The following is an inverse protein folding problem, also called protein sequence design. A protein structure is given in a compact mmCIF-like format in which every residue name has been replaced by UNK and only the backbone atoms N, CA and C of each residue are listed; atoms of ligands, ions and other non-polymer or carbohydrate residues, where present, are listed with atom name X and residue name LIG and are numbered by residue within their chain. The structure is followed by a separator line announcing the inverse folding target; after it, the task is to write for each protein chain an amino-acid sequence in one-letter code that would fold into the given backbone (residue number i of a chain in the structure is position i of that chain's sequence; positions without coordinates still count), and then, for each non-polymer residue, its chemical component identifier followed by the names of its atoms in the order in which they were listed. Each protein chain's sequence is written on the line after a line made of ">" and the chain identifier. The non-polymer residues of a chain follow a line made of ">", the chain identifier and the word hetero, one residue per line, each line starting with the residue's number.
data_IF_912732258695
#
_entry.id   IF_912732258695
#
_cell.length_a   1.000
_cell.length_b   1.000
_cell.length_c   1.000
_cell.angle_alpha   90.00
_cell.angle_beta   90.00
_cell.angle_gamma   90.00
#
_symmetry.space_group_name_H-M   'P 1'
#
loop_
_entity.id
_entity.type
_entity.pdbx_description
1 polymer ?
#
# COMPACT_ATOMS: atom_id res chain seq x y z
N UNK A 1 12.71 3.18 17.89
CA UNK A 1 11.69 2.93 17.04
C UNK A 1 10.17 4.19 17.29
N UNK A 2 10.38 5.16 16.50
CA UNK A 2 9.29 6.38 17.19
C UNK A 2 7.72 5.51 16.03
N UNK A 3 7.36 5.32 16.77
CA UNK A 3 5.24 4.89 16.42
C UNK A 3 5.11 6.29 16.33
N UNK A 4 4.41 6.07 14.98
CA UNK A 4 3.87 6.84 13.87
C UNK A 4 2.49 7.21 14.60
N UNK A 5 1.99 8.19 15.40
CA UNK A 5 0.90 8.43 15.82
C UNK A 5 0.33 9.81 15.28
N UNK A 6 -1.03 8.87 14.47
CA UNK A 6 -1.28 10.20 13.99
C UNK A 6 -3.11 9.58 14.06
N UNK A 7 -3.60 9.74 15.10
CA UNK A 7 -4.96 9.12 16.12
C UNK A 7 -6.56 9.85 15.18
N UNK A 8 -6.19 11.16 14.96
CA UNK A 8 -7.31 11.80 13.85
C UNK A 8 -7.37 11.30 12.09
N UNK A 9 -6.46 11.07 11.79
CA UNK A 9 -6.29 10.08 10.46
C UNK A 9 -6.83 9.25 10.35
N UNK A 10 -6.21 7.91 11.70
CA UNK A 10 -6.29 6.69 11.70
C UNK A 10 -7.82 6.65 11.74
N UNK A 11 -8.73 7.37 13.05
CA UNK A 11 -10.04 7.58 12.80
C UNK A 11 -11.09 7.62 11.77
N UNK A 12 -10.46 8.90 11.08
CA UNK A 12 -11.22 8.94 9.80
C UNK A 12 -10.89 8.36 8.60
N UNK A 13 -9.89 7.65 8.35
CA UNK A 13 -9.25 6.52 7.52
C UNK A 13 -10.46 5.64 7.85
N UNK A 14 -10.18 5.01 9.22
CA UNK A 14 -11.05 3.56 9.71
C UNK A 14 -12.56 3.68 9.68
N UNK A 15 -13.07 4.94 9.64
CA UNK A 15 -14.65 5.28 9.68
C UNK A 15 -15.24 5.26 8.29
N UNK A 16 -14.36 6.58 7.73
CA UNK A 16 -15.55 7.10 6.57
C UNK A 16 -14.25 6.76 5.15
N UNK A 17 -13.14 6.67 5.48
CA UNK A 17 -12.17 6.57 4.32
C UNK A 17 -12.46 5.40 3.37
N UNK A 18 -11.86 4.08 4.29
CA UNK A 18 -11.55 2.90 3.73
C UNK A 18 -12.86 2.09 3.77
N UNK A 19 -14.46 2.72 4.31
CA UNK A 19 -15.55 2.00 4.18
C UNK A 19 -16.10 2.89 2.40
N UNK A 20 -15.66 3.66 2.56
CA UNK A 20 -15.90 4.95 1.26
C UNK A 20 -15.18 4.04 -0.04
N UNK A 21 -13.67 3.60 -0.16
CA UNK A 21 -12.88 2.65 -0.85
C UNK A 21 -13.81 1.54 -1.20
N UNK A 22 -13.68 0.93 -0.36
CA UNK A 22 -14.79 -0.10 -0.22
C UNK A 22 -16.03 -0.39 -1.07
N UNK A 23 -16.96 0.70 -0.69
CA UNK A 23 -18.36 0.70 -1.69
C UNK A 23 -18.01 1.48 -2.85
N UNK A 24 -16.64 1.93 -3.42
CA UNK A 24 -16.30 2.69 -4.20
C UNK A 24 -16.11 1.36 -5.59
N UNK A 25 -15.80 0.09 -5.15
CA UNK A 25 -15.23 -1.17 -5.50
C UNK A 25 -13.30 -1.53 -5.23
N UNK A 26 -13.35 -1.04 -3.71
CA UNK A 26 -11.75 -1.30 -4.23
C UNK A 26 -11.10 -3.06 -3.83
N UNK A 27 -12.07 -3.25 -3.05
CA UNK A 27 -12.22 -4.72 -2.73
C UNK A 27 -11.92 -5.47 -4.16
N UNK A 28 -12.31 -5.71 -5.29
CA UNK A 28 -11.97 -6.52 -6.75
C UNK A 28 -10.58 -5.70 -7.33
N UNK A 29 -9.86 -4.43 -6.92
CA UNK A 29 -8.79 -4.24 -7.02
C UNK A 29 -7.73 -5.07 -6.33
N UNK A 30 -8.15 -5.21 -4.89
CA UNK A 30 -7.10 -6.44 -3.91
C UNK A 30 -7.57 -7.49 -4.22
N UNK A 31 -8.54 -8.39 -4.92
CA UNK A 31 -8.89 -9.53 -5.39
C UNK A 31 -7.50 -9.95 -6.72
N UNK A 32 -7.71 -8.62 -7.24
CA UNK A 32 -6.86 -8.56 -8.66
C UNK A 32 -4.79 -8.45 -8.61
N UNK A 33 -4.77 -7.87 -7.03
CA UNK A 33 -3.05 -7.72 -6.68
C UNK A 33 -2.96 -8.93 -6.27
N UNK A 34 -3.70 -9.89 -5.19
CA UNK A 34 -3.53 -10.42 -4.26
C UNK A 34 -3.21 -11.83 -5.20
N UNK A 35 -4.68 -11.68 -6.07
CA UNK A 35 -5.06 -13.27 -6.58
C UNK A 35 -3.16 -14.05 -7.52
N UNK A 36 -3.00 -15.12 -7.09
CA UNK A 36 -1.82 -16.13 -7.19
C UNK A 36 -0.58 -15.88 -6.50
N UNK A 37 -0.52 -14.99 -5.25
CA UNK A 37 0.00 -14.92 -4.36
C UNK A 37 0.13 -16.50 -3.74
N UNK A 38 1.44 -16.93 -3.17
CA UNK A 38 2.06 -18.41 -2.06
C UNK A 38 2.86 -17.91 -1.59
N UNK A 39 2.95 -18.91 -0.18
CA UNK A 39 4.24 -18.87 0.20
C UNK A 39 4.35 -17.83 0.89
N UNK A 40 5.27 -16.88 1.62
CA UNK A 40 5.44 -16.87 2.42
C UNK A 40 5.39 -14.59 1.83
N UNK A 41 4.59 -14.11 2.83
CA UNK A 41 4.11 -12.58 2.13
C UNK A 41 4.42 -11.68 3.36
N UNK A 42 5.12 -10.50 2.68
CA UNK A 42 5.21 -9.30 3.67
C UNK A 42 4.07 -8.35 2.85
N UNK A 43 3.63 -7.59 3.95
CA UNK A 43 2.40 -6.41 3.85
C UNK A 43 2.96 -5.29 4.57
N UNK A 44 3.25 -3.66 3.60
CA UNK A 44 3.51 -2.95 4.16
C UNK A 44 2.17 -1.90 4.41
N UNK A 45 2.08 -1.22 5.37
CA UNK A 45 0.74 -0.22 5.78
C UNK A 45 -0.53 -1.16 5.92
N UNK A 46 -0.54 -2.18 6.60
CA UNK A 46 -1.49 -3.02 6.76
C UNK A 46 -3.03 -2.31 6.96
N UNK A 47 -2.82 -1.10 7.44
CA UNK A 47 -4.08 -0.32 7.89
C UNK A 47 -5.28 -1.04 8.70
N UNK A 48 -6.29 -1.08 8.58
CA UNK A 48 -7.17 -1.76 9.69
C UNK A 48 -7.58 -3.39 8.85
N UNK A 49 -6.95 -3.75 8.16
CA UNK A 49 -6.47 -5.07 7.60
C UNK A 49 -7.54 -5.38 6.24
N UNK A 50 -8.11 -4.55 5.74
CA UNK A 50 -8.89 -4.62 4.34
C UNK A 50 -7.93 -5.62 3.30
N UNK A 51 -7.42 -6.27 3.01
CA UNK A 51 -6.74 -6.93 2.41
C UNK A 51 -6.85 -8.39 2.62
N UNK A 52 -6.79 -8.66 4.39
CA UNK A 52 -6.81 -9.83 4.56
C UNK A 52 -7.73 -10.78 4.36
N UNK A 53 -8.94 -10.74 3.77
CA UNK A 53 -9.80 -11.46 3.46
C UNK A 53 -9.56 -12.26 1.82
N UNK A 54 -8.89 -11.21 1.19
CA UNK A 54 -7.99 -11.33 -0.37
C UNK A 54 -7.26 -12.47 -0.46
N UNK A 55 -6.39 -12.69 0.77
CA UNK A 55 -5.34 -13.45 0.28
C UNK A 55 -5.92 -14.77 0.11
N UNK A 56 -5.14 -14.95 -0.73
CA UNK A 56 -5.33 -16.93 -1.41
C UNK A 56 -5.23 -18.09 -0.27
N UNK A 57 -5.49 -19.05 -0.57
CA UNK A 57 -5.03 -20.32 0.44
C UNK A 57 -3.49 -20.86 0.58
N UNK A 58 -3.32 -20.33 -1.04
CA UNK A 58 -1.76 -20.96 -1.35
C UNK A 58 -0.72 -20.52 -0.49
N UNK A 59 -1.05 -18.95 0.23
CA UNK A 59 -0.48 -18.18 1.05
C UNK A 59 0.19 -18.73 2.43
N UNK A 60 1.04 -18.80 2.86
CA UNK A 60 1.41 -19.97 3.81
C UNK A 60 1.37 -18.96 5.37
N UNK A 61 2.02 -17.55 5.08
CA UNK A 61 1.99 -16.67 6.05
C UNK A 61 2.57 -15.25 5.49
N UNK A 62 1.66 -14.50 5.73
CA UNK A 62 1.12 -12.92 6.04
C UNK A 62 1.80 -12.10 6.90
N UNK A 63 3.09 -11.46 6.77
CA UNK A 63 3.58 -10.43 7.91
C UNK A 63 3.19 -8.91 7.47
N UNK A 64 1.84 -8.60 8.16
CA UNK A 64 1.15 -7.01 7.70
C UNK A 64 2.10 -6.21 8.94
N UNK A 65 2.98 -5.05 8.07
CA UNK A 65 3.24 -4.36 8.88
C UNK A 65 2.51 -2.82 8.84
N UNK A 66 2.21 -2.07 9.91
CA UNK A 66 1.39 -1.49 10.34
C UNK A 66 2.34 -0.27 11.58
N UNK A 67 2.63 1.05 11.32
CA UNK A 67 3.25 1.79 12.11
C UNK A 67 2.17 2.35 13.38
N UNK A 68 0.94 2.67 12.78
CA UNK A 68 -0.09 3.84 13.69
C UNK A 68 -0.77 2.70 14.27
N UNK A 69 -0.87 2.54 15.43
CA UNK A 69 -1.44 1.76 16.46
C UNK A 69 -2.95 1.35 16.39
N UNK A 70 -3.65 2.33 16.41
CA UNK A 70 -5.33 2.28 15.99
C UNK A 70 -5.74 1.39 15.11
N UNK A 71 -5.15 1.71 14.08
CA UNK A 71 -4.82 0.74 12.77
C UNK A 71 -4.29 -0.48 12.68
N UNK A 72 -3.06 -0.69 13.88
CA UNK A 72 -3.12 -1.92 13.68
C UNK A 72 -3.80 -2.90 14.89
N UNK A 73 -4.39 -1.97 15.63
CA UNK A 73 -4.91 -3.12 16.61
C UNK A 73 -6.69 -3.59 15.62
N UNK A 74 -6.60 -2.50 15.18
CA UNK A 74 -8.04 -3.12 13.80
C UNK A 74 -7.46 -3.86 13.09
N UNK A 75 -6.13 -4.46 12.16
CA UNK A 75 -5.46 -5.50 11.66
C UNK A 75 -5.78 -6.43 12.24
N UNK A 76 -5.06 -6.51 13.92
CA UNK A 76 -4.92 -7.39 14.70
C UNK A 76 -6.41 -8.60 14.70
N UNK A 77 -7.98 -7.65 14.94
CA UNK A 77 -8.74 -8.41 15.00
C UNK A 77 -9.19 -9.02 14.02
N UNK A 78 -9.26 -7.92 12.63
CA UNK A 78 -9.03 -8.42 11.18
C UNK A 78 -8.40 -9.61 10.67
N UNK A 79 -7.28 -9.86 11.61
CA UNK A 79 -6.73 -11.17 11.22
C UNK A 79 -7.57 -12.40 11.98
N UNK A 80 -7.93 -11.67 13.76
CA UNK A 80 -8.28 -13.45 13.91
C UNK A 80 -10.07 -13.75 13.34
N UNK A 81 -10.15 -13.46 12.52
CA UNK A 81 -11.59 -14.07 11.27
C UNK A 81 -11.93 -14.26 10.13
N UNK A 82 -10.26 -14.14 9.50
CA UNK A 82 -9.73 -14.14 8.63
C UNK A 82 -9.38 -15.79 8.49
N UNK A 83 -9.50 -16.61 7.18
CA UNK A 83 -8.83 -17.79 7.25
C UNK A 83 -7.52 -17.47 6.73
N UNK A 84 -6.41 -16.63 6.18
CA UNK A 84 -5.27 -16.26 5.94
C UNK A 84 -4.52 -16.18 7.29
N UNK A 85 -3.29 -17.31 7.45
CA UNK A 85 -2.36 -16.85 8.62
C UNK A 85 -1.51 -15.85 8.51
N UNK A 86 -2.36 -14.39 8.97
CA UNK A 86 -1.62 -12.90 9.28
C UNK A 86 -1.03 -12.83 10.64
N UNK A 87 0.06 -12.48 10.73
CA UNK A 87 0.56 -11.59 11.83
C UNK A 87 0.89 -10.20 11.52
N UNK A 88 0.17 -9.56 12.64
CA UNK A 88 -0.08 -8.28 12.67
C UNK A 88 1.34 -7.54 13.57
N UNK A 89 2.10 -6.55 12.69
CA UNK A 89 3.62 -6.50 13.72
C UNK A 89 3.81 -4.73 13.93
N UNK A 90 4.18 -3.96 14.72
CA UNK A 90 4.75 -2.74 14.69
C UNK A 90 5.76 -2.69 14.10
N UNK A 91 5.69 -1.72 12.52
CA UNK A 91 7.21 -1.93 12.35
C UNK A 91 7.33 -0.66 11.24
N UNK A 92 8.72 -0.15 10.46
CA UNK A 92 8.36 1.06 9.69
C UNK A 92 8.81 0.40 8.22
N UNK A 93 8.15 0.55 7.76
CA UNK A 93 8.26 0.30 6.09
C UNK A 93 9.73 0.40 5.52
N UNK A 94 10.55 1.47 6.15
CA UNK A 94 12.03 2.02 5.77
C UNK A 94 13.13 0.92 6.30
N UNK A 95 12.68 0.23 7.47
CA UNK A 95 13.46 -0.65 8.54
C UNK A 95 12.65 -1.93 8.77
N UNK A 96 13.07 -2.61 7.70
CA UNK A 96 12.47 -3.99 8.35
C UNK A 96 13.48 -4.88 8.57
N UNK A 97 12.39 -5.92 10.58
CA UNK A 97 13.88 -6.67 10.79
C UNK A 97 13.50 -8.08 10.61
N UNK A 98 13.54 -7.99 8.75
CA UNK A 98 13.69 -9.42 8.88
C UNK A 98 14.83 -9.86 7.75
N UNK A 99 15.64 -10.89 7.75
CA UNK A 99 16.33 -10.96 7.26
C UNK A 99 16.69 -10.95 5.46
N UNK A 100 17.61 -10.83 4.77
CA UNK A 100 17.49 -10.55 3.05
C UNK A 100 16.89 -12.04 2.29
N UNK A 101 16.56 -12.08 1.68
CA UNK A 101 15.18 -12.96 0.75
C UNK A 101 14.82 -13.79 2.15
N UNK A 102 13.68 -13.18 2.74
CA UNK A 102 12.92 -13.79 3.55
C UNK A 102 11.33 -14.41 2.74
N UNK A 103 10.89 -13.30 2.20
CA UNK A 103 9.67 -13.42 1.62
C UNK A 103 9.59 -13.92 0.00
N UNK A 104 8.70 -14.58 -0.05
CA UNK A 104 8.22 -14.91 -1.53
C UNK A 104 7.54 -13.50 -2.48
N UNK A 105 6.68 -12.82 -1.68
CA UNK A 105 6.24 -11.81 -2.37
C UNK A 105 6.15 -11.10 -1.25
N UNK A 106 5.88 -9.35 -1.44
CA UNK A 106 5.79 -8.30 -0.87
C UNK A 106 3.87 -7.91 -1.55
N UNK A 107 3.72 -7.19 -0.52
CA UNK A 107 2.56 -6.17 -1.14
C UNK A 107 2.60 -4.97 -0.59
N UNK A 108 2.12 -3.72 -1.33
CA UNK A 108 2.21 -2.29 -1.23
C UNK A 108 0.57 -2.17 -1.75
N UNK A 109 -1.07 -1.91 -0.75
CA UNK A 109 -1.60 -1.06 -1.12
C UNK A 109 -2.31 -0.04 -0.49
N UNK A 110 -2.43 1.03 -1.65
CA UNK A 110 -2.40 2.61 -1.06
C UNK A 110 -1.41 2.88 -0.06
N UNK A 111 -0.11 2.73 0.05
CA UNK A 111 0.80 2.72 1.10
C UNK A 111 2.31 3.68 0.79
N UNK A 112 2.49 2.97 -0.64
CA UNK A 112 3.65 3.93 -1.14
C UNK A 112 3.32 5.60 -0.99
N UNK A 113 2.34 5.98 -1.36
CA UNK A 113 1.23 7.44 -1.15
C UNK A 113 2.42 8.10 -0.29
N UNK A 114 2.07 7.22 1.18
CA UNK A 114 1.94 7.81 2.50
C UNK A 114 3.46 7.68 3.37
N UNK A 115 4.10 6.80 2.98
CA UNK A 115 5.22 6.35 3.45
C UNK A 115 6.31 7.89 3.53
N UNK A 116 7.02 8.48 4.92
CA UNK A 116 8.25 9.35 4.46
C UNK A 116 9.25 9.00 3.13
N UNK A 117 9.40 8.22 3.44
CA UNK A 117 10.92 7.75 2.49
C UNK A 117 10.43 6.55 1.52
N UNK A 118 9.42 6.77 0.73
CA UNK A 118 9.16 5.83 -0.86
C UNK A 118 10.60 4.71 -0.52
N UNK A 119 11.58 5.41 -1.48
CA UNK A 119 13.02 5.15 -1.77
C UNK A 119 13.57 4.52 -0.68
N UNK A 120 13.76 4.52 0.28
CA UNK A 120 13.72 3.36 1.50
C UNK A 120 12.94 2.19 1.86
N UNK A 121 11.59 2.41 1.57
CA UNK A 121 10.31 1.48 1.86
C UNK A 121 10.80 0.43 0.34
N UNK A 122 10.88 1.02 -0.13
CA UNK A 122 10.98 0.08 -1.66
C UNK A 122 12.28 -0.74 -1.67
N UNK A 123 14.01 0.08 -1.43
CA UNK A 123 15.29 -0.79 -1.25
C UNK A 123 14.49 -1.97 -0.24
N UNK A 124 14.46 -1.53 0.99
CA UNK A 124 13.56 -2.56 2.64
C UNK A 124 12.92 -4.03 1.76
N UNK A 125 11.86 -3.48 0.71
CA UNK A 125 11.23 -4.57 0.03
C UNK A 125 12.24 -5.33 -0.72
N UNK A 126 12.70 -4.78 -1.43
CA UNK A 126 13.53 -5.49 -2.46
C UNK A 126 14.40 -6.74 -1.78
N UNK A 127 15.08 -6.02 -0.21
CA UNK A 127 16.37 -6.80 0.00
C UNK A 127 15.76 -7.92 1.01
N UNK A 128 14.48 -7.74 1.60
CA UNK A 128 13.37 -8.98 2.19
C UNK A 128 13.27 -10.08 1.29
N UNK A 129 12.68 -9.32 -0.21
CA UNK A 129 12.31 -10.77 -1.10
C UNK A 129 13.55 -11.20 -1.35
N UNK A 130 12.99 -12.87 -1.67
CA UNK A 130 13.80 -13.73 -2.30
C UNK A 130 14.20 -13.48 -3.51
N UNK A 131 15.14 -13.75 -4.54
CA UNK A 131 15.57 -13.23 -5.90
C UNK A 131 14.75 -13.68 -6.86
N UNK A 132 13.64 -13.09 -7.15
CA UNK A 132 12.85 -13.38 -8.43
C UNK A 132 11.21 -13.06 -7.56
N UNK A 133 11.63 -12.57 -5.93
CA UNK A 133 10.46 -12.70 -5.29
C UNK A 133 9.67 -11.33 -6.02
N UNK A 134 8.06 -11.40 -5.82
CA UNK A 134 7.20 -10.22 -6.65
C UNK A 134 6.66 -9.25 -5.78
N UNK A 135 6.53 -8.37 -6.07
CA UNK A 135 5.95 -6.71 -5.68
C UNK A 135 4.57 -6.90 -6.25
N UNK A 136 3.59 -6.69 -5.47
CA UNK A 136 1.89 -6.61 -5.94
C UNK A 136 1.68 -5.46 -5.14
N UNK A 137 1.23 -4.45 -6.27
CA UNK A 137 1.03 -2.81 -6.16
C UNK A 137 -0.73 -2.35 -6.06
N UNK A 138 -0.96 -1.65 -5.54
CA UNK A 138 -2.09 -0.55 -5.95
C UNK A 138 -1.69 0.28 -5.21
N UNK A 139 -1.33 1.47 -6.22
CA UNK A 139 -1.48 2.92 -5.29
C UNK A 139 -2.13 3.93 -6.88
N UNK A 140 -2.78 5.10 -5.59
CA UNK A 140 -2.78 6.51 -6.54
C UNK A 140 -1.68 7.11 -7.02
N UNK A 141 -1.77 7.52 -8.29
CA UNK A 141 -0.17 8.28 -8.66
C UNK A 141 -0.61 9.82 -9.20
N UNK A 142 0.69 10.09 -9.78
CA UNK A 142 0.63 11.57 -10.34
C UNK A 142 -0.22 11.38 -11.73
N UNK A 143 -1.23 12.16 -11.81
CA UNK A 143 -2.09 12.14 -12.99
C UNK A 143 -1.73 12.34 -14.22
N UNK A 144 -2.17 11.97 -15.29
CA UNK A 144 -1.62 11.92 -16.76
C UNK A 144 -2.54 14.03 -17.30
N UNK A 145 -2.95 14.28 -16.65
CA UNK A 145 -3.45 15.40 -17.01
C UNK A 145 -2.90 17.10 -16.54
N UNK A 146 -2.19 17.43 -17.09
CA UNK A 146 -1.53 18.80 -16.65
C UNK A 146 -1.95 19.50 -15.66
N UNK A 147 -3.67 19.65 -15.71
CA UNK A 147 -4.37 20.77 -14.64
C UNK A 147 -4.37 19.79 -13.38
N UNK A 148 -4.94 18.46 -13.71
CA UNK A 148 -4.64 17.91 -12.35
C UNK A 148 -3.29 17.95 -11.53
N UNK A 149 -1.83 17.70 -12.34
CA UNK A 149 -1.07 17.58 -12.01
C UNK A 149 -0.63 18.63 -10.81
N UNK A 150 -0.87 20.15 -11.30
CA UNK A 150 -1.20 21.24 -10.70
C UNK A 150 -1.79 21.62 -10.02
N UNK A 151 -2.94 20.82 -9.77
CA UNK A 151 -3.49 20.54 -8.25
C UNK A 151 -3.27 19.93 -7.14
N UNK A 152 -2.41 18.69 -7.77
CA UNK A 152 -1.65 17.62 -6.74
C UNK A 152 -0.30 18.41 -6.42
N UNK A 153 0.49 19.19 -6.88
CA UNK A 153 1.48 20.34 -6.96
C UNK A 153 1.03 20.64 -5.47
N UNK A 154 -0.08 21.46 -6.12
CA UNK A 154 -0.09 22.61 -4.62
C UNK A 154 -0.82 22.02 -3.79
N UNK A 155 -1.91 20.84 -3.61
CA UNK A 155 -2.04 20.10 -2.37
C UNK A 155 -1.19 18.99 -1.59
N UNK A 156 -0.04 18.49 -2.25
CA UNK A 156 0.82 18.24 -1.71
C UNK A 156 2.13 19.15 -0.85
N UNK A 157 2.02 20.65 -1.51
CA UNK A 157 3.01 21.38 -1.23
C UNK A 157 2.24 22.11 0.43
N UNK A 158 1.32 21.96 0.45
CA UNK A 158 0.29 22.40 1.24
C UNK A 158 -0.08 21.49 2.68
N UNK A 159 -1.41 21.35 2.51
CA UNK A 159 -2.23 20.95 3.59
C UNK A 159 -2.55 19.38 3.58
N UNK A 160 -2.39 18.89 2.64
CA UNK A 160 -2.66 17.58 1.94
C UNK A 160 -2.20 15.85 2.70
N UNK A 161 -0.62 16.13 3.10
CA UNK A 161 0.29 15.29 3.33
C UNK A 161 -0.20 15.33 5.24
N UNK A 162 -0.18 16.63 5.82
CA UNK A 162 -0.83 16.86 7.11
C UNK A 162 -2.22 16.16 7.21
N UNK A 163 -3.06 16.43 6.59
CA UNK A 163 -4.11 15.80 6.89
C UNK A 163 -4.71 14.37 6.96
N UNK A 164 -4.19 13.90 5.50
CA UNK A 164 -4.30 12.78 5.16
C UNK A 164 -3.10 11.62 5.49
N UNK A 165 -2.54 11.34 6.63
CA UNK A 165 -1.65 10.59 7.11
C UNK A 165 -0.58 10.35 6.44
N UNK A 166 0.02 11.98 5.97
CA UNK A 166 1.71 11.77 5.51
C UNK A 166 1.18 11.12 3.66
N UNK A 167 0.03 11.28 3.37
CA UNK A 167 0.04 10.53 1.60
C UNK A 167 -0.16 11.65 0.73
N UNK A 168 1.16 11.53 -0.58
CA UNK A 168 1.28 12.99 -1.66
C UNK A 168 0.46 12.51 -2.69
N UNK A 169 -0.15 13.10 -2.98
CA UNK A 169 -0.93 12.70 -4.54
C UNK A 169 -0.86 12.45 -5.44
N UNK A 170 0.74 13.13 -6.04
CA UNK A 170 1.24 13.73 -7.44
C UNK A 170 2.20 12.38 -7.53
N UNK A 171 2.52 11.32 -6.08
CA UNK A 171 3.83 10.33 -6.99
C UNK A 171 3.95 10.00 -7.71
N UNK A 172 5.29 9.50 -8.50
CA UNK A 172 5.54 8.48 -9.43
C UNK A 172 5.48 7.47 -8.80
N UNK A 173 4.90 6.40 -8.73
CA UNK A 173 5.33 5.26 -7.80
C UNK A 173 5.69 4.07 -8.62
N UNK A 174 5.16 4.03 -9.91
CA UNK A 174 6.07 3.01 -10.75
C UNK A 174 7.19 3.56 -11.26
N UNK A 175 7.46 4.77 -11.40
CA UNK A 175 9.11 5.07 -11.41
C UNK A 175 9.78 5.07 -10.19
N UNK A 176 9.60 5.11 -9.10
CA UNK A 176 10.38 4.72 -7.96
C UNK A 176 10.19 3.70 -8.04
N UNK A 177 9.17 2.61 -8.27
CA UNK A 177 9.44 0.93 -7.83
C UNK A 177 10.58 0.89 -9.22
N UNK A 178 10.42 1.17 -10.58
CA UNK A 178 11.85 0.55 -11.16
C UNK A 178 13.29 1.12 -10.65
N UNK A 179 13.00 2.70 -10.68
CA UNK A 179 14.40 3.51 -9.86
C UNK A 179 14.80 1.92 -8.26
N UNK A 180 14.25 1.42 -7.95
CA UNK A 180 14.53 0.84 -6.16
C UNK A 180 15.42 -0.45 -7.17
N UNK A 181 15.43 -0.76 -8.18
CA UNK A 181 16.00 -1.70 -9.48
C UNK A 181 14.48 -2.89 -9.36
N UNK A 182 13.58 -2.61 -9.15
CA UNK A 182 12.43 -4.27 -9.16
C UNK A 182 12.28 -3.92 -11.15
N UNK A 183 12.09 -5.00 -11.34
CA UNK A 183 11.47 -5.20 -13.30
C UNK A 183 9.60 -5.05 -13.01
N UNK A 184 9.37 -3.92 -13.39
CA UNK A 184 8.36 -4.17 -14.00
C UNK A 184 7.31 -4.91 -15.07
N UNK A 185 6.60 -5.77 -14.58
CA UNK A 185 6.62 -7.41 -15.50
C UNK A 185 4.67 -6.68 -15.84
N UNK A 186 4.27 -6.32 -15.30
CA UNK A 186 2.76 -5.88 -15.71
C UNK A 186 2.40 -4.47 -15.10
N UNK A 187 1.38 -3.53 -15.08
CA UNK A 187 1.16 -2.10 -15.61
C UNK A 187 0.24 -1.66 -15.67
N UNK A 188 -0.92 -2.08 -14.88
CA UNK A 188 -2.37 -1.08 -15.46
C UNK A 188 -2.72 0.45 -14.66
N UNK A 189 -3.07 1.70 -15.73
CA UNK A 189 -3.61 2.41 -15.21
C UNK A 189 -4.66 2.40 -15.38
N UNK A 190 -5.60 3.81 -14.65
CA UNK A 190 -6.90 3.23 -14.27
C UNK A 190 -7.34 4.52 -13.74
N UNK A 191 -8.42 5.25 -13.57
CA UNK A 191 -9.46 6.33 -12.73
C UNK A 191 -10.25 5.22 -11.63
N UNK A 192 -10.08 5.77 -10.24
CA UNK A 192 -10.65 4.87 -9.24
C UNK A 192 -11.27 6.53 -8.45
N UNK A 193 -12.44 6.15 -7.40
CA UNK A 193 -13.42 5.67 -8.48
C UNK A 193 -13.36 5.96 -9.28
N UNK A 194 -14.29 5.44 -10.50
CA UNK A 194 -14.44 5.89 -11.75
C UNK A 194 -15.35 7.09 -11.75
N UNK A 195 -15.16 7.96 -12.27
CA UNK A 195 -15.15 9.67 -11.88
C UNK A 195 -14.59 10.47 -13.00
N UNK A 196 -15.57 11.10 -13.45
CA UNK A 196 -15.25 12.05 -14.65
C UNK A 196 -14.94 13.63 -13.64
N UNK A 197 -14.97 13.76 -12.52
CA UNK A 197 -14.57 14.94 -11.34
C UNK A 197 -13.35 14.76 -11.29
N UNK A 198 -12.62 16.20 -11.16
CA UNK A 198 -11.30 16.12 -10.43
C UNK A 198 -11.19 15.86 -9.28
N UNK A 199 -10.72 14.98 -9.19
CA UNK A 199 -10.42 14.26 -8.22
C UNK A 199 -8.64 13.82 -7.93
N UNK A 200 -7.88 14.33 -6.78
CA UNK A 200 -6.83 14.15 -6.60
C UNK A 200 -6.05 13.17 -6.69
N UNK A 201 -7.02 12.22 -6.35
CA UNK A 201 -6.14 10.67 -5.84
C UNK A 201 -7.31 9.68 -6.98
N UNK A 202 -7.85 10.61 -7.84
CA UNK A 202 -8.01 9.45 -9.00
C UNK A 202 -7.68 8.68 -10.16
N UNK A 203 -5.96 9.40 -10.49
CA UNK A 203 -5.09 8.62 -10.79
C UNK A 203 -4.74 7.26 -10.30
N UNK A 204 -4.62 6.22 -10.79
CA UNK A 204 -4.49 4.80 -10.16
C UNK A 204 -3.59 3.57 -11.01
N UNK A 205 -2.65 3.37 -10.35
CA UNK A 205 -1.99 1.93 -11.12
C UNK A 205 -2.65 0.93 -9.92
N UNK A 206 -2.13 -0.15 -10.63
CA UNK A 206 -1.93 -1.46 -10.18
C UNK A 206 -1.18 -2.59 -10.74
N UNK A 207 -0.29 -3.29 -10.07
CA UNK A 207 0.83 -4.03 -10.79
C UNK A 207 1.61 -4.59 -10.06
N UNK A 208 2.83 -5.54 -11.12
CA UNK A 208 3.52 -6.29 -10.35
C UNK A 208 4.93 -6.12 -11.28
N UNK A 209 5.96 -6.39 -10.40
CA UNK A 209 7.50 -6.06 -10.55
C UNK A 209 8.31 -7.03 -9.82
N UNK A 210 9.51 -7.11 -10.27
CA UNK A 210 9.99 -8.47 -9.72
C UNK A 210 11.50 -7.71 -9.50
N UNK A 211 11.80 -8.24 -8.27
CA UNK A 211 13.31 -8.23 -7.56
C UNK A 211 14.44 -8.79 -8.35
#
# INVERSE_FOLDING_TARGET
>A
MTQTSRPVFSRFYARLAGPGLERAGAGEQRDRILAGLRGEVIELGAGNGLNFPHYPADVTRVVAVEPERHLREMAERAAGVVSAPVEVVAGSAEALPYPDGSFDAAVASLVLCSVPEPWAALRELRRVLRPGGELRFFEHVRAASAVERRVQDALDSTFWPRLMGGCHTGRDTAGAIEAAGFTVTELHRFRFPETRALFPTADHVRGTAVA
#
